data_IF_398465706963
#
_entry.id   IF_398465706963
#
_cell.length_a   1.000
_cell.length_b   1.000
_cell.length_c   1.000
_cell.angle_alpha   90.00
_cell.angle_beta   90.00
_cell.angle_gamma   90.00
#
_symmetry.space_group_name_H-M   'P 1'
#
loop_
_entity.id
_entity.type
_entity.pdbx_description
1 polymer ?
#
# COMPACT_ATOMS: atom_id res chain seq x y z
N UNK A 1 -3.43 -1.85 4.59
CA UNK A 1 -3.52 -2.21 3.06
C UNK A 1 -4.53 -4.05 3.92
N UNK A 2 -4.46 -4.26 5.01
CA UNK A 2 -5.38 -5.44 5.98
C UNK A 2 -6.84 -5.14 5.78
N UNK A 3 -6.64 -3.53 6.13
CA UNK A 3 -8.51 -3.06 5.84
C UNK A 3 -9.42 -3.38 4.52
N UNK A 4 -8.12 -3.77 3.27
CA UNK A 4 -8.66 -3.45 2.07
C UNK A 4 -8.41 -5.40 1.54
N UNK A 5 -8.32 -5.74 2.43
CA UNK A 5 -8.43 -7.36 1.79
C UNK A 5 -6.85 -7.49 0.97
N UNK A 6 -5.91 -6.88 1.12
CA UNK A 6 -4.58 -6.86 0.35
C UNK A 6 -3.55 -7.42 1.00
N UNK A 7 -3.13 -8.83 0.47
CA UNK A 7 -2.14 -9.62 1.18
C UNK A 7 -0.78 -8.98 0.72
N UNK A 8 -0.11 -9.09 1.76
CA UNK A 8 1.54 -8.95 1.23
C UNK A 8 2.02 -10.06 1.15
N UNK A 9 3.13 -10.27 0.12
CA UNK A 9 3.87 -11.52 -0.25
C UNK A 9 5.11 -11.42 0.31
N UNK A 10 5.66 -10.66 0.08
CA UNK A 10 6.88 -9.83 0.53
C UNK A 10 7.03 -8.73 0.86
N UNK A 11 7.95 -8.15 2.11
CA UNK A 11 8.45 -7.00 2.28
C UNK A 11 9.63 -6.75 2.63
N UNK A 12 10.54 -5.99 1.74
CA UNK A 12 11.36 -5.28 2.13
C UNK A 12 11.47 -4.04 2.45
N UNK A 13 12.72 -3.33 3.33
CA UNK A 13 12.71 -2.18 3.70
C UNK A 13 13.87 -1.49 3.85
N UNK A 14 14.37 -0.39 3.50
CA UNK A 14 15.55 0.80 3.78
C UNK A 14 14.92 1.17 4.90
N UNK A 15 16.50 2.56 5.46
CA UNK A 15 15.90 3.61 6.26
C UNK A 15 14.92 4.76 5.63
N UNK A 16 14.86 5.08 4.32
CA UNK A 16 13.13 5.85 3.92
C UNK A 16 12.06 5.35 2.68
N UNK A 17 12.41 3.84 2.51
CA UNK A 17 11.30 3.27 2.02
C UNK A 17 10.64 1.77 2.33
N UNK A 18 10.06 1.35 2.19
CA UNK A 18 9.59 0.16 2.10
C UNK A 18 8.84 -0.31 0.95
N UNK A 19 9.47 -1.29 0.38
CA UNK A 19 8.43 -2.40 -1.24
C UNK A 19 8.07 -3.35 -0.79
N UNK A 20 7.06 -3.55 -0.95
CA UNK A 20 5.46 -4.65 -1.01
C UNK A 20 5.43 -5.32 -2.17
N UNK A 21 5.50 -6.65 -2.07
CA UNK A 21 4.93 -7.52 -3.16
C UNK A 21 3.19 -7.88 -3.44
N UNK A 22 2.68 -7.64 -4.09
CA UNK A 22 1.33 -8.03 -4.33
C UNK A 22 0.46 -8.65 -5.60
N UNK A 23 -0.28 -9.01 -5.30
CA UNK A 23 -0.83 -9.36 -6.98
C UNK A 23 -0.83 -8.71 -7.85
N UNK A 24 -0.66 -8.74 -8.95
CA UNK A 24 -0.54 -7.55 -9.66
C UNK A 24 -2.20 -6.98 -9.82
N UNK A 25 -3.73 -7.76 -9.77
CA UNK A 25 -4.58 -7.47 -9.89
C UNK A 25 -5.18 -6.37 -8.50
N UNK A 26 -4.40 -6.17 -8.09
CA UNK A 26 -4.99 -5.47 -6.61
C UNK A 26 -4.03 -4.05 -6.48
N UNK A 27 -3.20 -3.54 -7.48
CA UNK A 27 -2.37 -2.61 -7.15
C UNK A 27 -2.74 -1.06 -7.41
N UNK A 28 -3.99 -1.10 -8.00
CA UNK A 28 -4.59 0.27 -8.21
C UNK A 28 -5.06 0.44 -7.03
N UNK A 29 -5.77 -0.29 -6.24
CA UNK A 29 -6.28 -0.12 -4.67
C UNK A 29 -5.52 -0.23 -3.64
N UNK A 30 -4.44 -1.03 -3.89
CA UNK A 30 -3.63 -0.72 -2.74
C UNK A 30 -3.10 0.64 -2.93
N UNK A 31 -2.63 0.90 -4.04
CA UNK A 31 -1.60 2.48 -4.26
C UNK A 31 -3.06 3.86 -3.51
N UNK A 32 -4.07 3.64 -4.04
CA UNK A 32 -5.24 4.95 -3.87
C UNK A 32 -5.74 4.87 -2.19
N UNK A 33 -5.50 3.31 -1.24
CA UNK A 33 -5.41 3.17 0.08
C UNK A 33 -4.18 4.09 0.70
N UNK A 34 -2.92 3.66 0.28
CA UNK A 34 -1.54 4.09 0.80
C UNK A 34 -1.87 5.78 0.89
N UNK A 35 -2.27 5.89 -0.47
CA UNK A 35 -2.25 7.56 -0.77
C UNK A 35 -3.74 8.23 0.33
N UNK A 36 -4.54 7.57 0.50
CA UNK A 36 -5.80 8.22 1.25
C UNK A 36 -5.52 8.02 2.25
N UNK A 37 -4.69 7.35 3.23
CA UNK A 37 -3.93 7.29 4.44
C UNK A 37 -2.87 8.49 4.94
N UNK A 38 -1.64 8.30 4.01
CA UNK A 38 -0.96 9.11 4.07
C UNK A 38 -0.93 10.94 3.55
N UNK A 39 -1.96 10.52 3.10
CA UNK A 39 -2.35 12.39 1.98
C UNK A 39 -3.78 12.05 2.59
N UNK A 40 -4.28 12.47 2.87
CA UNK A 40 -5.97 13.08 3.54
C UNK A 40 -6.45 14.49 2.73
N UNK A 41 -7.04 14.05 1.85
CA UNK A 41 -7.86 15.60 1.12
C UNK A 41 -8.29 16.08 2.51
N UNK A 42 -7.21 16.99 2.40
CA UNK A 42 -7.60 18.42 3.74
C UNK A 42 -9.00 19.01 3.58
N UNK A 43 -9.78 19.08 4.45
CA UNK A 43 -11.04 19.46 4.59
C UNK A 43 -10.74 20.75 5.16
#
# INVERSE_FOLDING_TARGET
>A
LSNAGINLEIISTSEISISCLIKGGSVKDAVNRIHDEFFPNEA
#
